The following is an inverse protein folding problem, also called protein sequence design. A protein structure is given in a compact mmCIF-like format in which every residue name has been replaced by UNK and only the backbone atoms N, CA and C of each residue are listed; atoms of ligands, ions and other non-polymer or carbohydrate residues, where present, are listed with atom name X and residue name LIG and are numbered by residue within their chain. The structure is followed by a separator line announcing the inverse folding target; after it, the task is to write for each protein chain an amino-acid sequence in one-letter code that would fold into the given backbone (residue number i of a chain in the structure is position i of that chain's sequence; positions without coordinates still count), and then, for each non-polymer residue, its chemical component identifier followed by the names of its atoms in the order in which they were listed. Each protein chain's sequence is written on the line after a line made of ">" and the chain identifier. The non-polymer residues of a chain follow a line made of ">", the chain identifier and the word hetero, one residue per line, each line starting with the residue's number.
data_IF_714283457938
#
_entry.id   IF_714283457938
#
_cell.length_a   1.000
_cell.length_b   1.000
_cell.length_c   1.000
_cell.angle_alpha   90.00
_cell.angle_beta   90.00
_cell.angle_gamma   90.00
#
_symmetry.space_group_name_H-M   'P 1'
#
loop_
_entity.id
_entity.type
_entity.pdbx_description
1 polymer ?
#
# COMPACT_ATOMS: atom_id res chain seq x y z
N UNK A 1 -20.40 24.02 -10.69
CA UNK A 1 -18.42 23.88 -10.52
C UNK A 1 -19.38 21.93 -9.49
N UNK A 2 -18.94 21.09 -9.81
CA UNK A 2 -19.76 19.07 -9.56
C UNK A 2 -18.38 19.42 -8.01
N UNK A 3 -18.64 19.12 -7.05
CA UNK A 3 -17.24 19.32 -6.17
C UNK A 3 -17.27 17.54 -6.32
N UNK A 4 -15.77 17.43 -6.74
CA UNK A 4 -15.12 16.28 -6.45
C UNK A 4 -15.04 15.76 -5.42
N UNK A 5 -15.08 16.07 -4.44
CA UNK A 5 -14.29 16.03 -3.02
C UNK A 5 -14.80 14.86 -1.94
N UNK A 6 -16.57 15.16 -2.18
CA UNK A 6 -16.93 13.73 -1.52
C UNK A 6 -17.33 12.49 -2.32
N UNK A 7 -17.26 12.36 -3.61
CA UNK A 7 -16.51 11.37 -4.34
C UNK A 7 -15.27 10.87 -3.73
N UNK A 8 -14.31 11.93 -4.01
CA UNK A 8 -13.20 10.99 -3.31
C UNK A 8 -12.86 10.72 -1.78
N UNK A 9 -13.91 10.92 -0.97
CA UNK A 9 -13.52 10.75 0.20
C UNK A 9 -14.68 9.43 0.26
N UNK A 10 -15.81 8.68 -0.35
CA UNK A 10 -16.64 8.05 -0.60
C UNK A 10 -15.74 6.97 -1.14
N UNK A 11 -15.10 7.28 -2.08
CA UNK A 11 -14.14 5.84 -2.67
C UNK A 11 -12.89 5.32 -1.75
N UNK A 12 -12.11 6.38 -1.36
CA UNK A 12 -11.32 6.20 0.12
C UNK A 12 -12.11 5.06 0.95
N UNK A 13 -12.97 5.36 1.54
CA UNK A 13 -13.79 4.83 2.47
C UNK A 13 -14.17 3.37 2.33
N UNK A 14 -14.63 3.18 0.62
CA UNK A 14 -14.91 1.80 0.51
C UNK A 14 -14.15 1.48 0.20
N UNK A 15 -12.56 1.90 -0.80
CA UNK A 15 -11.93 1.11 -0.59
C UNK A 15 -11.13 0.57 0.75
N UNK A 16 -10.66 0.73 1.91
CA UNK A 16 -9.98 1.24 2.70
C UNK A 16 -11.14 -0.46 3.49
N UNK A 17 -12.41 -0.01 3.38
CA UNK A 17 -13.37 -1.23 4.16
C UNK A 17 -13.34 -2.46 3.26
N UNK A 18 -12.98 -2.32 1.92
CA UNK A 18 -13.32 -3.46 1.22
C UNK A 18 -11.68 -4.43 1.29
N UNK A 19 -10.47 -3.60 1.61
CA UNK A 19 -9.20 -4.11 2.06
C UNK A 19 -9.30 -4.62 3.01
N UNK A 20 -9.90 -4.30 4.41
CA UNK A 20 -9.92 -4.15 5.36
C UNK A 20 -11.04 -6.30 5.41
N UNK A 21 -11.96 -6.43 5.25
CA UNK A 21 -12.68 -7.36 4.74
C UNK A 21 -12.16 -8.08 3.65
N UNK A 22 -11.28 -7.86 2.93
CA UNK A 22 -10.40 -8.89 2.10
C UNK A 22 -9.62 -9.73 3.18
N UNK A 23 -8.40 -8.55 3.75
CA UNK A 23 -7.87 -9.09 4.44
C UNK A 23 -8.21 -10.44 5.42
N UNK A 24 -9.54 -9.80 6.24
CA UNK A 24 -10.45 -10.88 7.04
C UNK A 24 -11.06 -12.36 7.08
N UNK A 25 -11.09 -11.77 5.52
CA UNK A 25 -11.36 -13.41 4.80
C UNK A 25 -10.01 -14.52 5.03
N UNK A 26 -9.42 -13.96 4.24
CA UNK A 26 -8.06 -14.76 4.39
C UNK A 26 -7.78 -15.15 5.70
N UNK A 27 -7.97 -14.19 6.94
CA UNK A 27 -7.54 -14.82 8.30
C UNK A 27 -8.66 -15.83 8.92
N UNK A 28 -10.12 -15.80 8.26
CA UNK A 28 -10.78 -16.39 8.93
C UNK A 28 -10.79 -18.06 8.17
N UNK A 29 -10.35 -18.08 7.23
CA UNK A 29 -10.28 -18.89 6.27
C UNK A 29 -9.29 -20.35 6.97
N UNK A 30 -7.71 -19.44 7.41
CA UNK A 30 -6.53 -20.03 8.03
C UNK A 30 -7.13 -20.65 9.22
N UNK A 31 -8.04 -20.00 10.11
CA UNK A 31 -8.62 -20.45 11.40
C UNK A 31 -9.57 -21.86 11.69
N UNK A 32 -10.47 -21.88 10.12
CA UNK A 32 -11.27 -23.04 9.73
C UNK A 32 -10.29 -24.24 9.72
N UNK A 33 -8.83 -23.83 9.12
CA UNK A 33 -7.85 -24.82 8.68
C UNK A 33 -7.48 -25.20 9.93
N UNK A 34 -7.19 -24.56 11.21
CA UNK A 34 -6.78 -25.16 11.95
C UNK A 34 -7.41 -25.98 13.28
N UNK A 35 -9.01 -25.72 13.40
CA UNK A 35 -9.83 -26.54 13.69
C UNK A 35 -9.95 -28.21 13.36
N UNK A 36 -9.91 -28.38 12.42
CA UNK A 36 -9.63 -29.85 11.23
C UNK A 36 -8.73 -30.78 11.23
N UNK A 37 -7.38 -30.04 12.11
CA UNK A 37 -6.37 -30.96 12.51
C UNK A 37 -5.41 -31.67 11.64
N UNK A 38 -4.86 -30.79 10.88
CA UNK A 38 -3.85 -30.57 10.00
C UNK A 38 -2.63 -30.01 10.68
N UNK A 39 -2.18 -30.78 10.27
CA UNK A 39 -0.52 -30.95 11.02
C UNK A 39 0.44 -29.12 10.94
N UNK A 40 0.64 -29.15 12.45
CA UNK A 40 1.00 -27.43 12.32
C UNK A 40 2.47 -27.36 11.51
N UNK A 41 3.48 -29.00 11.46
CA UNK A 41 4.56 -28.36 10.90
C UNK A 41 4.11 -28.47 8.98
N UNK A 42 3.30 -27.73 8.28
CA UNK A 42 2.80 -26.99 7.39
C UNK A 42 2.84 -25.68 7.47
N UNK A 43 2.44 -24.96 8.65
CA UNK A 43 2.58 -23.76 8.98
C UNK A 43 3.81 -23.17 9.79
N UNK A 44 4.88 -23.49 8.57
CA UNK A 44 6.22 -22.36 8.30
C UNK A 44 4.94 -20.96 8.05
N UNK A 45 4.83 -19.69 9.00
CA UNK A 45 4.61 -18.59 8.51
C UNK A 45 4.97 -18.29 7.02
N UNK A 46 3.99 -18.30 6.26
CA UNK A 46 4.79 -18.12 4.41
C UNK A 46 5.64 -16.63 4.88
N UNK A 47 6.64 -16.67 4.43
CA UNK A 47 7.73 -14.80 4.61
C UNK A 47 6.75 -14.40 3.82
N UNK A 48 5.97 -14.46 3.32
CA UNK A 48 4.74 -13.36 2.76
C UNK A 48 4.69 -12.26 3.88
N UNK A 49 4.69 -12.57 5.33
CA UNK A 49 4.01 -11.25 5.97
C UNK A 49 5.30 -10.62 6.48
N UNK A 50 6.31 -10.95 6.38
CA UNK A 50 7.48 -9.95 6.61
C UNK A 50 7.82 -8.68 5.13
N UNK A 51 7.59 -9.79 3.91
CA UNK A 51 7.42 -8.87 2.88
C UNK A 51 6.34 -7.99 2.78
N UNK A 52 5.44 -8.51 3.14
CA UNK A 52 4.33 -7.11 3.11
C UNK A 52 4.17 -6.05 3.72
N UNK A 53 4.72 -6.10 5.00
CA UNK A 53 5.35 -5.42 5.96
C UNK A 53 6.06 -4.25 5.27
N UNK A 54 7.05 -4.85 4.83
CA UNK A 54 8.18 -4.28 3.62
C UNK A 54 7.75 -3.15 2.75
N UNK A 55 6.80 -3.72 1.73
CA UNK A 55 5.85 -3.34 1.21
C UNK A 55 4.88 -2.27 1.64
N UNK A 56 4.34 -2.08 2.79
CA UNK A 56 3.80 -1.23 2.73
C UNK A 56 4.25 0.14 3.83
N UNK A 57 5.70 -0.28 4.44
CA UNK A 57 7.36 0.47 4.84
C UNK A 57 7.21 1.75 3.74
N UNK A 58 8.12 0.69 3.01
CA UNK A 58 8.50 1.56 1.81
C UNK A 58 7.22 2.59 0.86
N UNK A 59 5.96 2.21 0.82
CA UNK A 59 5.18 2.81 0.17
C UNK A 59 4.87 3.96 0.87
N UNK A 60 5.10 4.02 2.18
CA UNK A 60 4.50 4.55 3.34
C UNK A 60 5.91 5.84 2.89
N UNK A 61 7.26 6.03 2.76
CA UNK A 61 7.98 6.42 3.31
C UNK A 61 8.10 7.37 1.69
N UNK A 62 7.76 6.00 0.42
CA UNK A 62 7.48 6.91 -1.04
C UNK A 62 6.27 8.39 -0.95
N UNK A 63 5.08 7.86 -0.31
CA UNK A 63 4.11 8.42 0.14
C UNK A 63 4.46 9.95 0.63
N UNK A 64 5.14 9.85 1.67
CA UNK A 64 5.96 11.38 2.38
C UNK A 64 6.70 12.36 1.56
N UNK A 65 7.64 11.50 1.28
CA UNK A 65 8.67 12.08 0.18
C UNK A 65 7.55 12.65 -0.83
N UNK A 66 6.92 12.10 -1.72
CA UNK A 66 6.02 12.93 -2.99
C UNK A 66 5.54 13.78 -2.50
N UNK A 67 5.06 13.83 -1.11
CA UNK A 67 3.96 14.78 -1.10
C UNK A 67 4.61 16.30 -0.45
N UNK A 68 5.99 15.72 0.03
CA UNK A 68 7.09 16.96 0.76
C UNK A 68 7.85 17.54 -0.63
N UNK A 69 7.54 16.83 -1.92
CA UNK A 69 8.35 17.29 -3.26
C UNK A 69 7.39 17.91 -3.81
N UNK A 70 6.05 17.45 -4.03
CA UNK A 70 4.69 18.05 -4.58
C UNK A 70 4.49 19.64 -3.88
N UNK A 71 4.53 19.99 -2.43
CA UNK A 71 4.66 21.42 -1.89
C UNK A 71 6.14 21.98 -2.52
N UNK A 72 7.01 21.50 -2.74
CA UNK A 72 8.17 22.29 -3.24
C UNK A 72 7.82 22.67 -4.64
N UNK A 73 7.16 21.68 -5.34
CA UNK A 73 6.97 22.19 -7.19
C UNK A 73 5.56 22.74 -7.42
N UNK A 74 4.39 22.60 -6.03
CA UNK A 74 3.70 23.92 -6.28
C UNK A 74 4.08 25.27 -5.75
N UNK A 75 5.44 25.45 -5.03
CA UNK A 75 5.75 26.79 -4.80
C UNK A 75 6.68 27.47 -6.35
N UNK A 76 7.22 26.47 -6.63
CA UNK A 76 7.99 26.88 -7.74
C UNK A 76 7.94 26.75 -8.97
N UNK A 77 6.57 26.26 -9.21
CA UNK A 77 5.60 26.05 -10.76
C UNK A 77 4.48 26.43 -10.28
N UNK A 78 3.69 27.25 -11.66
CA UNK A 78 2.76 27.55 -11.11
C UNK A 78 1.45 26.65 -12.00
N UNK A 79 2.08 25.29 -11.10
CA UNK A 79 1.07 24.26 -11.57
C UNK A 79 -0.10 24.27 -10.68
N UNK A 80 -1.71 23.96 -11.43
CA UNK A 80 -2.04 23.20 -10.52
C UNK A 80 -2.08 22.87 -9.74
N UNK A 81 -2.90 22.76 -8.04
CA UNK A 81 -2.52 22.27 -6.40
C UNK A 81 -2.29 21.07 -6.61
N UNK A 82 -3.75 20.61 -7.03
CA UNK A 82 -3.87 19.41 -7.11
C UNK A 82 -3.08 18.64 -8.23
N UNK A 83 -3.17 18.63 -9.68
CA UNK A 83 -1.96 18.19 -10.24
C UNK A 83 -0.44 18.10 -9.80
N UNK A 84 0.07 19.09 -8.89
CA UNK A 84 1.26 18.93 -8.30
C UNK A 84 1.51 17.90 -7.65
N UNK A 85 0.52 17.96 -6.66
CA UNK A 85 -0.14 17.08 -5.68
C UNK A 85 0.35 15.55 -6.26
N UNK A 86 -0.95 15.20 -6.99
CA UNK A 86 -1.25 13.90 -7.65
C UNK A 86 0.23 13.44 -8.55
N UNK A 87 0.77 14.32 -9.25
CA UNK A 87 1.95 13.69 -9.86
C UNK A 87 3.26 13.39 -8.90
N UNK A 88 3.41 14.48 -8.03
CA UNK A 88 4.51 13.74 -7.38
C UNK A 88 4.29 12.58 -6.63
N UNK A 89 3.22 12.49 -6.01
CA UNK A 89 2.59 11.39 -5.11
C UNK A 89 2.62 10.22 -5.78
N UNK A 90 2.28 10.06 -6.68
CA UNK A 90 1.80 8.75 -8.12
C UNK A 90 3.29 8.22 -8.35
N UNK A 91 4.45 9.29 -8.54
CA UNK A 91 5.43 9.20 -8.90
C UNK A 91 6.46 8.67 -8.22
N UNK A 92 6.72 9.13 -6.64
CA UNK A 92 7.46 8.60 -5.86
C UNK A 92 6.72 7.44 -4.78
N UNK A 93 5.33 7.15 -5.08
CA UNK A 93 4.88 6.05 -4.73
C UNK A 93 5.00 5.01 -5.50
N UNK A 94 5.08 5.23 -6.72
CA UNK A 94 5.63 4.54 -7.85
C UNK A 94 6.99 3.68 -7.42
N UNK A 95 7.66 4.42 -7.96
CA UNK A 95 9.23 4.61 -7.42
C UNK A 95 9.36 3.39 -6.31
N UNK A 96 8.81 3.94 -5.00
CA UNK A 96 8.58 3.19 -3.79
C UNK A 96 8.63 1.61 -3.78
N UNK A 97 7.05 1.27 -4.80
CA UNK A 97 6.80 0.40 -4.43
C UNK A 97 7.77 -0.98 -5.88
N UNK A 98 8.42 -0.24 -6.49
CA UNK A 98 9.13 -0.66 -7.63
C UNK A 98 10.74 -1.01 -6.89
N UNK A 99 10.91 -0.34 -6.26
CA UNK A 99 12.12 -0.72 -5.01
C UNK A 99 11.72 -1.65 -4.25
N UNK A 100 11.03 -1.45 -3.79
CA UNK A 100 9.86 -2.34 -2.61
C UNK A 100 9.83 -4.48 -3.64
N UNK A 101 9.99 -4.31 -4.50
CA UNK A 101 10.03 -5.10 -5.33
C UNK A 101 11.30 -6.01 -5.42
N UNK A 102 12.21 -5.12 -5.83
CA UNK A 102 13.84 -5.50 -5.77
C UNK A 102 13.69 -5.98 -4.49
N UNK A 103 13.88 -5.34 -3.83
CA UNK A 103 14.51 -5.50 -1.95
C UNK A 103 14.07 -6.97 -1.74
N UNK A 104 12.17 -7.28 -2.17
CA UNK A 104 11.83 -8.43 -1.68
C UNK A 104 12.68 -9.47 -2.48
N UNK A 105 12.52 -9.24 -4.03
CA UNK A 105 13.51 -10.36 -4.43
C UNK A 105 15.03 -10.57 -4.17
N UNK A 106 15.49 -9.58 -3.43
CA UNK A 106 16.77 -10.17 -2.87
C UNK A 106 16.93 -10.99 -1.60
N UNK A 107 16.05 -10.46 -0.69
CA UNK A 107 15.73 -11.03 0.54
C UNK A 107 15.06 -12.88 -0.16
N UNK A 108 14.19 -13.03 -0.78
CA UNK A 108 14.05 -14.27 -1.31
C UNK A 108 15.05 -15.23 -1.65
N UNK A 109 16.17 -14.66 -2.09
CA UNK A 109 17.64 -15.35 -2.77
C UNK A 109 18.42 -15.63 -2.20
N UNK A 110 18.66 -15.52 -0.97
CA UNK A 110 19.04 -16.09 0.51
C UNK A 110 18.45 -17.31 1.14
#
# INVERSE_FOLDING_TARGET
>A
MLDLTPVFVLAIIFGFLYGIIYLNIRRKERMALLERGADPAIFQPPQTDKIASLRYGMLLIGLAIGILMGNILKVSTSLGTETSYFSMVFLFGGIALVLSYFIGKSISKS
#
